data_IF_680492690826
#
_entry.id   IF_680492690826
#
_cell.length_a   1.000
_cell.length_b   1.000
_cell.length_c   1.000
_cell.angle_alpha   90.00
_cell.angle_beta   90.00
_cell.angle_gamma   90.00
#
_symmetry.space_group_name_H-M   'P 1'
#
loop_
_entity.id
_entity.type
_entity.pdbx_description
1 polymer ?
#
# COMPACT_ATOMS: atom_id res chain seq x y z
N UNK A 1 53.55 -11.69 30.85
CA UNK A 1 54.45 -13.20 30.36
C UNK A 1 53.57 -14.58 30.79
N UNK A 2 53.39 -15.37 29.78
CA UNK A 2 53.12 -16.89 30.37
C UNK A 2 51.58 -16.68 30.10
N UNK A 3 50.90 -17.42 28.77
CA UNK A 3 51.33 -18.57 28.20
C UNK A 3 49.95 -19.10 28.22
N UNK A 4 49.40 -19.64 27.12
CA UNK A 4 49.58 -21.02 26.19
C UNK A 4 49.08 -21.97 26.91
N UNK A 5 47.91 -22.70 26.13
CA UNK A 5 47.70 -23.98 26.04
C UNK A 5 46.61 -24.41 25.40
N UNK A 6 46.56 -25.23 24.62
CA UNK A 6 45.44 -25.56 23.51
C UNK A 6 44.94 -26.90 24.31
N UNK A 7 43.97 -27.17 24.26
CA UNK A 7 42.68 -28.12 23.76
C UNK A 7 42.86 -29.85 25.22
N UNK A 8 42.04 -29.80 24.69
CA UNK A 8 40.98 -30.65 23.67
C UNK A 8 39.49 -31.35 23.37
N UNK A 9 38.92 -31.18 22.90
CA UNK A 9 37.93 -32.50 21.95
C UNK A 9 36.66 -32.49 23.13
N UNK A 10 35.61 -31.63 22.94
CA UNK A 10 34.57 -31.86 22.78
C UNK A 10 34.01 -32.70 21.25
N UNK A 11 33.89 -33.83 21.70
CA UNK A 11 33.22 -34.91 21.05
C UNK A 11 31.74 -34.49 21.04
N UNK A 12 31.07 -33.98 19.32
CA UNK A 12 29.87 -33.61 19.20
C UNK A 12 29.03 -35.34 18.64
N UNK A 13 28.45 -35.35 19.96
CA UNK A 13 27.50 -36.79 19.42
C UNK A 13 26.73 -36.22 18.81
N UNK A 14 27.03 -36.58 17.11
CA UNK A 14 25.81 -36.80 16.29
C UNK A 14 24.70 -37.65 16.88
N UNK A 15 23.69 -37.31 17.82
CA UNK A 15 22.04 -37.28 17.71
C UNK A 15 21.48 -37.79 16.12
N UNK A 16 21.24 -38.70 15.92
CA UNK A 16 20.58 -38.72 14.51
C UNK A 16 19.58 -38.77 14.84
N UNK A 17 18.20 -37.35 14.80
CA UNK A 17 17.14 -37.73 14.55
C UNK A 17 16.18 -38.22 13.98
N UNK A 18 15.60 -39.01 14.13
CA UNK A 18 14.95 -39.62 13.60
C UNK A 18 13.99 -39.27 12.85
N UNK A 19 14.32 -39.36 11.20
CA UNK A 19 13.44 -38.73 10.01
C UNK A 19 11.72 -38.45 10.03
N UNK A 20 11.23 -37.60 10.62
CA UNK A 20 9.52 -37.96 10.56
C UNK A 20 9.37 -38.65 9.25
N UNK A 21 8.56 -39.67 10.09
CA UNK A 21 7.97 -40.56 8.52
C UNK A 21 7.22 -39.81 7.46
N UNK A 22 7.55 -40.27 6.58
CA UNK A 22 7.15 -39.25 4.93
C UNK A 22 5.66 -39.58 5.08
N UNK A 23 4.44 -39.18 5.60
CA UNK A 23 3.26 -39.04 5.50
C UNK A 23 2.68 -39.06 3.71
N UNK A 24 2.69 -40.37 3.26
CA UNK A 24 2.43 -40.42 1.75
C UNK A 24 1.02 -39.56 1.99
N UNK A 25 1.20 -37.70 1.15
CA UNK A 25 -0.14 -37.04 0.46
C UNK A 25 -0.86 -37.48 -0.32
N UNK A 26 -1.91 -37.93 0.10
CA UNK A 26 -2.98 -38.30 -0.49
C UNK A 26 -2.44 -37.72 -2.23
N UNK A 27 -2.30 -38.48 -3.55
CA UNK A 27 -2.15 -37.65 -4.68
C UNK A 27 -3.19 -37.17 -5.44
N UNK A 28 -4.00 -36.62 -4.95
CA UNK A 28 -5.17 -36.06 -6.03
C UNK A 28 -5.96 -34.88 -5.20
N UNK A 29 -5.01 -34.25 -4.31
CA UNK A 29 -5.83 -32.73 -4.11
C UNK A 29 -5.42 -31.69 -5.18
N UNK A 30 -6.01 -31.65 -6.21
CA UNK A 30 -5.39 -30.24 -7.43
C UNK A 30 -5.48 -29.10 -6.08
N UNK A 31 -4.29 -28.30 -6.32
CA UNK A 31 -4.22 -27.18 -6.02
C UNK A 31 -4.66 -26.51 -6.20
N UNK A 32 -5.71 -25.31 -5.67
CA UNK A 32 -6.32 -24.32 -6.49
C UNK A 32 -5.22 -23.42 -7.12
N UNK A 33 -5.88 -23.40 -8.21
CA UNK A 33 -4.51 -22.96 -9.04
C UNK A 33 -5.41 -21.78 -9.74
N UNK A 34 -4.63 -20.52 -9.36
CA UNK A 34 -4.82 -19.37 -10.16
C UNK A 34 -4.64 -19.41 -11.76
N UNK A 35 -5.71 -18.26 -12.53
CA UNK A 35 -5.50 -18.38 -13.81
C UNK A 35 -4.22 -17.67 -14.38
N UNK A 36 -4.01 -17.46 -14.89
CA UNK A 36 -2.94 -16.48 -16.03
C UNK A 36 -3.94 -15.04 -15.83
N UNK A 37 -5.48 -15.04 -16.55
CA UNK A 37 -6.35 -13.89 -16.04
C UNK A 37 -6.60 -13.46 -15.02
N UNK A 38 -6.04 -13.82 -13.53
CA UNK A 38 -6.37 -13.63 -12.71
C UNK A 38 -4.89 -12.97 -12.13
N UNK A 39 -3.65 -13.99 -12.28
CA UNK A 39 -2.54 -13.05 -12.14
C UNK A 39 -2.15 -11.35 -12.97
N UNK A 40 -2.85 -11.46 -14.26
CA UNK A 40 -2.86 -10.13 -15.05
C UNK A 40 -3.62 -9.27 -14.11
N UNK A 41 -4.94 -9.86 -14.01
CA UNK A 41 -5.98 -8.88 -13.12
C UNK A 41 -5.43 -8.06 -11.94
N UNK A 42 -4.79 -9.07 -10.79
CA UNK A 42 -4.06 -8.74 -9.86
C UNK A 42 -2.86 -7.40 -10.13
N UNK A 43 -2.31 -8.21 -10.76
CA UNK A 43 -0.81 -7.17 -11.59
C UNK A 43 -1.41 -5.64 -11.96
N UNK A 44 -2.96 -5.77 -12.76
CA UNK A 44 -3.54 -4.22 -13.07
C UNK A 44 -3.61 -3.61 -12.14
N UNK A 45 -4.42 -4.13 -10.40
CA UNK A 45 -5.27 -3.75 -9.71
C UNK A 45 -3.82 -3.19 -8.51
N UNK A 46 -2.77 -4.08 -8.74
CA UNK A 46 -1.52 -3.26 -8.07
C UNK A 46 -0.94 -2.07 -8.36
N UNK A 47 -0.34 -1.97 -9.83
CA UNK A 47 -0.12 -0.66 -10.44
C UNK A 47 -1.27 0.32 -10.92
N UNK A 48 -2.64 -0.19 -9.91
CA UNK A 48 -3.54 1.29 -10.15
C UNK A 48 -3.78 1.46 -8.76
N UNK A 49 -3.10 0.83 -7.43
CA UNK A 49 -3.13 1.18 -5.97
C UNK A 49 -1.74 1.77 -5.98
N UNK A 50 -0.44 1.82 -6.59
CA UNK A 50 0.50 2.67 -6.88
C UNK A 50 0.20 3.71 -7.49
N UNK A 51 -0.19 4.13 -8.56
CA UNK A 51 -0.76 5.08 -9.12
C UNK A 51 -1.74 5.86 -8.14
N UNK A 52 -2.49 5.41 -7.63
CA UNK A 52 -3.30 6.37 -6.55
C UNK A 52 -2.89 6.52 -5.24
N UNK A 53 -1.95 6.06 -4.68
CA UNK A 53 -1.19 6.23 -3.99
C UNK A 53 -0.03 7.85 -4.66
N UNK A 54 0.18 7.82 -5.34
CA UNK A 54 0.82 9.13 -6.14
C UNK A 54 -0.02 9.82 -5.93
N UNK A 55 -1.26 9.89 -6.80
CA UNK A 55 -2.42 10.92 -6.75
C UNK A 55 -2.95 11.78 -5.31
N UNK A 56 -2.76 10.30 -4.54
CA UNK A 56 -3.53 11.26 -3.21
C UNK A 56 -2.15 12.24 -2.61
N UNK A 57 -1.24 11.56 -2.38
CA UNK A 57 0.36 12.45 -2.37
C UNK A 57 -0.01 13.92 -2.96
N UNK A 58 0.24 13.83 -4.60
CA UNK A 58 0.29 14.85 -5.43
C UNK A 58 -1.10 15.86 -4.43
N UNK A 59 -2.19 15.36 -4.23
CA UNK A 59 -3.69 16.23 -3.80
C UNK A 59 -3.24 16.51 -2.45
N UNK A 60 -2.49 15.38 -1.59
CA UNK A 60 -2.18 16.28 -0.11
C UNK A 60 -1.26 17.55 -0.21
N UNK A 61 -0.10 17.33 -1.63
CA UNK A 61 1.22 18.25 -0.82
C UNK A 61 0.20 19.76 -1.92
N UNK A 62 -0.97 19.34 -2.78
CA UNK A 62 -1.48 20.86 -3.18
C UNK A 62 -2.69 21.31 -1.92
N UNK A 63 -3.28 20.39 -1.49
CA UNK A 63 -4.14 21.05 -0.28
C UNK A 63 -3.18 21.74 0.81
N UNK A 64 -2.17 21.17 1.12
CA UNK A 64 -1.63 21.97 1.79
C UNK A 64 -0.69 23.58 1.55
N UNK A 65 -0.45 23.08 0.18
CA UNK A 65 -0.04 24.54 -0.56
C UNK A 65 -0.95 25.90 -0.82
N UNK A 66 -2.55 24.97 -0.69
CA UNK A 66 -3.83 26.19 -0.72
C UNK A 66 -4.41 26.26 0.63
N UNK A 67 -4.02 25.82 1.87
CA UNK A 67 -3.76 25.98 3.17
C UNK A 67 -3.09 27.02 3.42
N UNK A 68 -1.69 26.72 2.95
CA UNK A 68 -0.60 27.98 3.39
C UNK A 68 -1.08 29.53 2.66
N UNK A 69 -1.45 29.42 1.62
CA UNK A 69 -1.75 30.78 0.59
C UNK A 69 -2.88 31.11 0.95
N UNK A 70 -4.16 30.49 2.02
CA UNK A 70 -4.96 30.59 2.93
C UNK A 70 -4.62 31.47 3.67
N UNK A 71 -3.32 31.42 4.65
CA UNK A 71 -2.75 31.85 6.20
C UNK A 71 -2.04 32.91 5.71
N UNK A 72 -0.82 32.80 4.42
CA UNK A 72 -0.46 34.15 4.50
C UNK A 72 -1.34 35.13 3.76
N UNK A 73 -2.41 34.86 3.31
CA UNK A 73 -3.62 35.73 2.30
C UNK A 73 -4.24 37.28 3.95
N UNK A 74 -4.69 35.97 4.76
CA UNK A 74 -5.28 36.57 5.99
C UNK A 74 -4.56 36.92 7.02
N UNK A 75 -2.97 36.31 7.03
CA UNK A 75 -2.31 37.04 7.67
C UNK A 75 -1.71 38.50 7.64
N UNK A 76 -2.21 39.01 6.18
CA UNK A 76 -1.36 39.87 5.62
C UNK A 76 -2.27 41.56 5.80
N UNK A 77 -2.41 42.90 7.24
CA UNK A 77 -2.95 44.11 7.29
C UNK A 77 -3.06 44.71 6.05
N UNK A 78 -4.25 44.97 5.85
CA UNK A 78 -4.19 46.18 4.96
C UNK A 78 -4.28 45.80 3.19
N UNK A 79 -4.98 44.93 2.93
CA UNK A 79 -4.97 44.50 1.37
C UNK A 79 -6.15 44.39 0.69
N UNK A 80 -5.89 44.67 -0.34
CA UNK A 80 -7.55 45.07 -1.42
C UNK A 80 -8.75 43.78 -1.46
N UNK A 81 -9.65 44.29 -0.33
CA UNK A 81 -10.51 43.01 0.05
C UNK A 81 -11.43 42.10 -0.95
N UNK A 82 -11.13 43.31 -2.35
CA UNK A 82 -12.03 42.82 -3.39
C UNK A 82 -10.90 41.18 -4.30
N UNK A 83 -9.98 41.62 -4.07
CA UNK A 83 -8.39 40.66 -5.17
C UNK A 83 -8.38 39.53 -4.19
N UNK A 84 -8.38 39.56 -2.33
CA UNK A 84 -8.60 39.27 -1.46
C UNK A 84 -9.13 37.81 -1.52
N UNK A 85 -10.91 38.37 -1.30
CA UNK A 85 -12.16 37.39 -2.06
C UNK A 85 -11.65 36.27 -3.01
N UNK A 86 -11.80 37.04 -4.29
CA UNK A 86 -12.01 36.56 -5.30
C UNK A 86 -10.48 35.47 -5.35
N UNK A 87 -9.19 35.51 -4.77
CA UNK A 87 -8.47 34.59 -4.69
C UNK A 87 -9.08 33.54 -3.52
N UNK A 88 -9.83 33.92 -2.42
CA UNK A 88 -9.71 32.98 -1.36
C UNK A 88 -11.23 31.92 -2.13
N UNK A 89 -11.94 32.54 -2.96
CA UNK A 89 -12.96 31.92 -3.48
C UNK A 89 -12.11 30.71 -4.47
N UNK A 90 -11.45 31.31 -5.31
CA UNK A 90 -10.79 30.22 -6.24
C UNK A 90 -10.38 29.25 -5.46
N UNK A 91 -9.31 29.52 -4.34
CA UNK A 91 -8.74 28.41 -3.51
C UNK A 91 -9.92 27.39 -2.47
N UNK A 92 -10.66 28.07 -2.41
CA UNK A 92 -11.89 27.65 -2.23
C UNK A 92 -12.29 26.28 -2.86
N UNK A 93 -12.48 26.63 -4.18
CA UNK A 93 -13.07 25.96 -5.23
C UNK A 93 -12.29 24.49 -5.68
N UNK A 94 -11.43 25.10 -5.48
CA UNK A 94 -10.11 24.38 -5.60
C UNK A 94 -9.76 23.07 -5.06
N UNK A 95 -9.91 24.02 -3.36
CA UNK A 95 -10.07 22.49 -2.43
C UNK A 95 -11.21 21.73 -2.21
N UNK A 96 -12.38 22.17 -2.81
CA UNK A 96 -13.78 21.16 -2.76
C UNK A 96 -13.44 20.27 -3.68
N UNK A 97 -12.63 21.01 -4.62
CA UNK A 97 -12.42 19.57 -6.13
C UNK A 97 -10.89 18.69 -6.17
N UNK A 98 -9.87 18.66 -4.92
CA UNK A 98 -9.42 17.97 -4.70
C UNK A 98 -10.05 16.83 -2.95
N UNK A 99 -11.37 17.54 -2.35
CA UNK A 99 -11.93 16.49 -2.00
C UNK A 99 -12.24 15.63 -2.95
N UNK A 100 -13.38 15.89 -4.05
CA UNK A 100 -14.06 14.99 -4.59
C UNK A 100 -12.96 14.23 -5.59
N UNK A 101 -11.77 14.42 -6.03
CA UNK A 101 -10.41 13.65 -6.59
C UNK A 101 -10.62 12.70 -5.53
N UNK A 102 -9.93 13.15 -4.18
CA UNK A 102 -9.69 11.83 -3.10
C UNK A 102 -10.93 11.08 -2.87
N UNK A 103 -12.23 11.22 -3.16
CA UNK A 103 -13.29 10.46 -2.77
C UNK A 103 -13.27 9.40 -4.31
N UNK A 104 -13.02 10.27 -5.49
CA UNK A 104 -13.08 9.32 -6.29
C UNK A 104 -11.71 8.09 -6.33
N UNK A 105 -10.85 8.59 -5.88
CA UNK A 105 -9.53 7.27 -5.60
C UNK A 105 -10.12 6.24 -4.62
N UNK A 106 -10.77 6.92 -3.52
CA UNK A 106 -11.41 5.92 -2.62
C UNK A 106 -12.34 4.93 -3.05
N UNK A 107 -12.98 5.53 -3.92
CA UNK A 107 -14.20 4.59 -4.78
C UNK A 107 -13.61 3.25 -5.74
N UNK A 108 -12.19 3.99 -6.34
CA UNK A 108 -11.70 2.92 -7.18
C UNK A 108 -10.92 2.32 -6.27
N UNK A 109 -10.62 2.64 -5.19
CA UNK A 109 -9.81 1.38 -4.42
C UNK A 109 -10.79 0.35 -3.84
N UNK A 110 -12.24 0.71 -3.50
CA UNK A 110 -13.28 -0.55 -3.11
C UNK A 110 -13.08 -1.25 -3.99
N UNK A 111 -13.41 -0.68 -5.16
CA UNK A 111 -13.98 -1.42 -6.81
C UNK A 111 -12.58 -2.64 -6.89
N UNK A 112 -11.20 -2.14 -6.54
CA UNK A 112 -10.32 -3.01 -6.86
C UNK A 112 -10.11 -3.92 -5.65
N UNK A 113 -10.26 -4.02 -4.04
CA UNK A 113 -10.67 -4.29 -3.05
C UNK A 113 -11.99 -5.72 -3.32
N UNK A 114 -12.83 -5.46 -4.31
CA UNK A 114 -13.57 -5.88 -4.81
C UNK A 114 -13.35 -7.25 -5.38
N UNK A 115 -12.67 -7.14 -6.88
CA UNK A 115 -12.09 -7.94 -7.75
C UNK A 115 -11.01 -8.75 -6.87
N UNK A 116 -10.03 -7.71 -5.84
CA UNK A 116 -9.24 -9.06 -5.40
C UNK A 116 -10.05 -10.15 -4.74
N UNK A 117 -10.91 -9.85 -3.88
CA UNK A 117 -12.33 -10.69 -3.42
C UNK A 117 -12.91 -11.12 -4.19
N UNK A 118 -13.37 -11.54 -5.23
CA UNK A 118 -13.91 -12.58 -6.21
C UNK A 118 -13.15 -13.09 -6.26
N UNK A 119 -11.33 -13.07 -6.99
CA UNK A 119 -10.44 -14.08 -7.31
C UNK A 119 -10.13 -14.46 -6.69
N UNK A 120 -10.02 -14.59 -4.85
CA UNK A 120 -9.73 -14.93 -3.98
C UNK A 120 -10.80 -16.27 -3.86
N UNK A 121 -11.90 -15.83 -3.83
CA UNK A 121 -13.03 -16.39 -3.45
C UNK A 121 -13.25 -17.62 -4.65
N UNK A 122 -12.97 -17.48 -5.76
CA UNK A 122 -13.26 -18.47 -7.01
C UNK A 122 -11.94 -19.06 -6.55
N UNK A 123 -10.67 -18.96 -6.54
CA UNK A 123 -9.56 -19.56 -6.16
C UNK A 123 -9.55 -20.77 -5.10
N UNK A 124 -10.93 -20.61 -3.98
CA UNK A 124 -10.39 -20.90 -2.67
C UNK A 124 -11.38 -21.90 -2.51
N UNK A 125 -12.52 -21.71 -3.77
CA UNK A 125 -13.90 -23.20 -3.40
C UNK A 125 -13.75 -24.46 -4.41
N UNK A 126 -12.39 -24.89 -3.88
CA UNK A 126 -12.35 -26.35 -4.13
C UNK A 126 -12.17 -27.11 -2.97
#
# INVERSE_FOLDING_TARGET
MLGGLLSPSNVLEVRVVPSPRRHKLPTNQQLPSISDEHLETLTATRSQADRRAAARTENFEEAFAILQAVQHILGRPNQNYMLMENTLHALESRMRTLVQELCNLRMEEILDSHIEQVIWEETTDI
#
